data_IF_096461580326
#
_entry.id   IF_096461580326
#
_cell.length_a   1.000
_cell.length_b   1.000
_cell.length_c   1.000
_cell.angle_alpha   90.00
_cell.angle_beta   90.00
_cell.angle_gamma   90.00
#
_symmetry.space_group_name_H-M   'P 1'
#
loop_
_entity.id
_entity.type
_entity.pdbx_description
1 polymer ?
#
# COMPACT_ATOMS: atom_id res chain seq x y z
N UNK A 1 -34.30 27.58 68.81
CA UNK A 1 -33.11 27.02 68.42
C UNK A 1 -33.21 26.54 67.08
N UNK A 2 -32.12 27.20 66.04
CA UNK A 2 -31.65 26.27 64.64
C UNK A 2 -31.04 26.66 64.14
N UNK A 3 -29.59 26.77 64.50
CA UNK A 3 -28.01 27.54 63.71
C UNK A 3 -27.88 26.13 62.64
N UNK A 4 -27.85 26.58 61.28
CA UNK A 4 -27.55 25.42 60.08
C UNK A 4 -26.28 25.98 60.31
N UNK A 5 -25.52 25.28 59.98
CA UNK A 5 -23.92 25.36 59.68
C UNK A 5 -23.73 24.09 58.10
N UNK A 6 -23.27 24.88 57.17
CA UNK A 6 -23.50 24.43 55.84
C UNK A 6 -22.56 25.64 55.55
N UNK A 7 -21.47 25.87 54.62
CA UNK A 7 -20.54 24.94 53.85
C UNK A 7 -19.55 25.52 53.09
N UNK A 8 -18.44 24.68 53.57
CA UNK A 8 -17.12 25.27 52.73
C UNK A 8 -16.29 24.61 52.68
N UNK A 9 -16.74 23.25 52.88
CA UNK A 9 -15.96 22.39 52.36
C UNK A 9 -16.48 21.17 51.09
N UNK A 10 -17.58 21.57 50.82
CA UNK A 10 -18.00 21.05 49.38
C UNK A 10 -17.34 21.54 48.33
N UNK A 11 -17.29 23.01 48.27
CA UNK A 11 -16.70 24.03 46.82
C UNK A 11 -15.21 23.42 46.50
N UNK A 12 -14.05 23.25 47.70
CA UNK A 12 -12.89 22.67 47.62
C UNK A 12 -12.68 21.32 47.12
N UNK A 13 -13.87 20.62 47.54
CA UNK A 13 -13.66 19.11 47.05
C UNK A 13 -14.21 19.09 45.56
N UNK A 14 -15.04 19.83 45.00
CA UNK A 14 -15.49 19.82 43.82
C UNK A 14 -14.68 20.00 42.59
N UNK A 15 -13.67 21.30 42.81
CA UNK A 15 -12.65 22.07 42.50
C UNK A 15 -10.87 21.10 42.44
N UNK A 16 -11.37 19.96 43.14
CA UNK A 16 -9.78 18.77 43.02
C UNK A 16 -10.33 17.69 42.71
N UNK A 17 -11.77 17.43 42.28
CA UNK A 17 -11.92 16.04 41.28
C UNK A 17 -12.10 16.53 39.91
N UNK A 18 -12.41 17.76 39.45
CA UNK A 18 -12.16 18.36 37.67
C UNK A 18 -11.03 18.14 37.56
N UNK A 19 -9.72 18.89 38.42
CA UNK A 19 -8.44 19.25 38.10
C UNK A 19 -7.76 17.47 37.86
N UNK A 20 -8.05 16.36 39.15
CA UNK A 20 -7.50 15.14 38.68
C UNK A 20 -7.96 14.13 37.81
N UNK A 21 -9.65 14.22 37.08
CA UNK A 21 -9.93 13.71 35.91
C UNK A 21 -9.08 14.74 34.48
N UNK A 22 -9.24 15.84 34.72
CA UNK A 22 -7.99 16.41 33.70
C UNK A 22 -6.95 16.04 33.69
N UNK A 23 -5.84 15.58 35.01
CA UNK A 23 -4.51 15.03 34.72
C UNK A 23 -4.63 13.51 34.37
N UNK A 24 -5.68 12.75 34.65
CA UNK A 24 -5.39 11.68 34.41
C UNK A 24 -5.73 11.37 32.61
N UNK A 25 -6.41 12.09 31.93
CA UNK A 25 -6.89 12.17 30.92
C UNK A 25 -5.99 12.73 29.88
N UNK A 26 -4.74 13.98 30.26
CA UNK A 26 -3.65 14.35 29.82
C UNK A 26 -2.67 13.03 30.02
N UNK A 27 -2.70 12.41 31.26
CA UNK A 27 -1.88 11.11 31.36
C UNK A 27 -1.89 10.12 30.31
N UNK A 28 -3.06 9.97 30.14
CA UNK A 28 -3.44 8.47 29.06
C UNK A 28 -3.14 8.91 27.50
N UNK A 29 -3.65 10.19 27.77
CA UNK A 29 -3.49 11.04 26.11
C UNK A 29 -2.06 10.59 26.15
N UNK A 30 -0.68 11.44 27.05
CA UNK A 30 0.10 11.35 26.54
C UNK A 30 0.98 9.67 26.50
N UNK A 31 0.49 8.78 27.18
CA UNK A 31 1.27 7.36 27.24
C UNK A 31 0.59 6.80 25.58
N UNK A 32 -1.11 7.31 25.46
CA UNK A 32 -1.24 6.81 23.93
C UNK A 32 -0.50 7.44 22.88
N UNK A 33 0.47 8.95 22.94
CA UNK A 33 1.18 9.49 21.80
C UNK A 33 2.60 8.46 22.06
N UNK A 34 3.50 8.44 23.06
CA UNK A 34 4.22 7.61 23.04
C UNK A 34 4.52 5.80 22.48
N UNK A 35 3.58 5.30 22.74
CA UNK A 35 3.14 4.05 22.38
C UNK A 35 3.05 4.21 20.63
N UNK A 36 2.24 5.62 19.47
CA UNK A 36 2.16 5.29 18.62
C UNK A 36 3.16 6.31 17.83
N UNK A 37 4.10 6.74 18.48
CA UNK A 37 5.33 7.48 18.31
C UNK A 37 6.38 6.62 18.00
N UNK A 38 6.41 5.54 19.28
CA UNK A 38 7.32 4.21 19.10
C UNK A 38 7.31 3.38 17.99
N UNK A 39 5.81 2.96 18.05
CA UNK A 39 5.35 2.01 16.57
C UNK A 39 5.40 3.17 15.38
N UNK A 40 5.80 4.29 15.05
CA UNK A 40 5.83 4.97 14.32
C UNK A 40 7.40 5.06 13.87
N UNK A 41 8.16 5.25 14.95
CA UNK A 41 9.51 5.08 15.14
C UNK A 41 9.99 3.85 14.09
N UNK A 42 9.17 2.44 14.52
CA UNK A 42 9.92 1.16 14.08
C UNK A 42 9.28 0.27 12.82
N UNK A 43 8.05 1.33 12.42
CA UNK A 43 7.35 1.06 11.36
C UNK A 43 8.02 1.46 10.14
N UNK A 44 8.31 0.13 8.84
CA UNK A 44 9.38 0.27 7.96
C UNK A 44 8.33 1.35 6.47
N UNK A 45 7.18 1.96 7.23
CA UNK A 45 6.72 2.78 6.21
C UNK A 45 7.23 4.43 5.95
N UNK A 46 7.93 4.10 5.17
CA UNK A 46 8.87 5.61 4.87
C UNK A 46 8.16 6.67 4.92
N UNK A 47 6.88 6.95 5.05
CA UNK A 47 6.38 8.25 5.42
C UNK A 47 6.16 8.50 6.44
N UNK A 48 6.16 7.54 7.76
CA UNK A 48 5.49 7.74 9.04
C UNK A 48 6.71 8.36 10.29
N UNK A 49 8.28 8.77 9.36
CA UNK A 49 8.94 9.46 10.52
C UNK A 49 8.81 10.69 10.27
N UNK A 50 7.93 10.95 8.98
CA UNK A 50 8.05 12.82 8.71
C UNK A 50 6.84 13.22 9.78
N UNK A 51 5.64 11.96 9.82
CA UNK A 51 4.38 12.89 10.64
C UNK A 51 4.81 12.83 11.83
N UNK A 52 5.91 11.92 12.89
CA UNK A 52 6.07 11.87 13.77
C UNK A 52 7.14 12.78 14.76
N UNK A 53 7.83 13.63 13.44
CA UNK A 53 9.07 14.06 13.90
C UNK A 53 8.84 16.21 13.28
N UNK A 54 7.63 16.36 12.41
CA UNK A 54 7.50 17.62 12.00
C UNK A 54 6.53 18.33 13.70
N UNK A 55 7.16 19.33 14.10
CA UNK A 55 6.43 20.69 14.61
C UNK A 55 5.59 20.87 14.22
N UNK A 56 5.35 21.40 12.54
CA UNK A 56 5.10 22.28 11.94
C UNK A 56 3.04 21.52 11.34
N UNK A 57 2.31 21.74 11.44
CA UNK A 57 1.17 20.93 10.71
C UNK A 57 1.21 20.79 9.56
N UNK A 58 1.55 21.97 8.82
CA UNK A 58 1.79 22.24 6.90
C UNK A 58 2.28 20.93 6.26
N UNK A 59 3.60 20.61 6.58
CA UNK A 59 4.58 19.78 7.11
C UNK A 59 4.05 17.89 7.24
N UNK A 60 3.16 18.03 8.16
CA UNK A 60 2.36 17.07 8.50
C UNK A 60 1.69 16.08 7.76
N UNK A 61 0.52 18.02 7.50
CA UNK A 61 -0.19 17.82 6.52
C UNK A 61 0.20 16.95 4.74
N UNK A 62 1.13 17.72 4.51
CA UNK A 62 1.67 17.32 3.01
C UNK A 62 2.59 15.95 3.17
N UNK A 63 3.21 15.17 4.18
CA UNK A 63 3.82 13.82 4.27
C UNK A 63 2.37 13.00 4.12
N UNK A 64 1.18 13.38 4.75
CA UNK A 64 0.08 12.36 4.76
C UNK A 64 -0.52 12.54 3.24
N UNK A 65 -0.98 13.71 2.81
CA UNK A 65 -1.65 13.29 1.72
C UNK A 65 -0.21 12.95 0.40
N UNK A 66 0.40 12.82 0.82
CA UNK A 66 1.53 12.42 -0.26
C UNK A 66 1.80 10.89 0.04
N UNK A 67 1.64 10.88 1.32
CA UNK A 67 1.74 9.19 1.97
C UNK A 67 0.24 8.41 0.91
N UNK A 68 -0.96 9.21 1.44
CA UNK A 68 -2.02 8.89 0.40
C UNK A 68 -1.90 8.48 -1.06
N UNK A 69 -1.51 9.73 -1.84
CA UNK A 69 -1.01 9.55 -2.89
C UNK A 69 -0.40 8.57 -3.67
N UNK A 70 0.71 7.85 -2.89
CA UNK A 70 1.18 6.75 -3.33
C UNK A 70 0.81 5.43 -3.00
N UNK A 71 0.08 5.44 -2.26
CA UNK A 71 -1.10 4.73 -1.66
C UNK A 71 -1.87 4.05 -3.05
N UNK A 72 -2.56 5.14 -3.34
CA UNK A 72 -3.44 5.03 -4.86
C UNK A 72 -2.53 4.65 -5.48
N UNK A 73 -1.87 5.25 -5.96
CA UNK A 73 -1.03 4.80 -7.17
C UNK A 73 -0.69 3.76 -6.79
N UNK A 74 0.33 3.00 -6.23
CA UNK A 74 0.40 1.60 -5.77
C UNK A 74 -0.76 1.07 -5.90
N UNK A 75 -1.72 0.64 -5.55
CA UNK A 75 -3.32 0.23 -5.49
C UNK A 75 -3.63 -0.05 -6.65
N UNK A 76 -3.76 1.38 -8.02
CA UNK A 76 -3.57 0.95 -9.76
C UNK A 76 -3.13 -0.08 -9.64
N UNK A 77 -1.35 0.20 -9.76
CA UNK A 77 -0.37 -0.16 -10.42
C UNK A 77 -0.73 -1.72 -10.36
N UNK A 78 -0.65 -2.11 -9.58
CA UNK A 78 -1.08 -3.55 -8.82
C UNK A 78 -2.15 -4.15 -9.58
N UNK A 79 -3.52 -3.44 -9.32
CA UNK A 79 -4.70 -3.73 -10.02
C UNK A 79 -4.32 -4.27 -11.39
N UNK A 80 -4.32 -3.22 -12.28
CA UNK A 80 -3.52 -3.20 -13.79
C UNK A 80 -2.60 -4.33 -13.98
N UNK A 81 -2.15 -4.74 -13.21
CA UNK A 81 -0.38 -5.64 -13.55
C UNK A 81 -1.18 -6.63 -13.16
N UNK A 82 -2.11 -7.30 -12.20
CA UNK A 82 -2.89 -8.56 -11.81
C UNK A 82 -3.81 -8.70 -13.13
N UNK A 83 -4.42 -7.84 -13.70
CA UNK A 83 -5.24 -7.64 -14.56
C UNK A 83 -4.34 -8.12 -15.94
N UNK A 84 -3.65 -7.66 -16.23
CA UNK A 84 -2.38 -8.16 -17.63
C UNK A 84 -1.91 -9.49 -17.58
N UNK A 85 -1.85 -9.74 -16.51
CA UNK A 85 -1.23 -11.09 -15.57
C UNK A 85 -2.17 -12.18 -16.65
N UNK A 86 -3.70 -11.59 -15.64
CA UNK A 86 -4.26 -12.48 -16.36
C UNK A 86 -5.34 -12.70 -17.76
N UNK A 87 -4.48 -11.90 -19.04
CA UNK A 87 -4.93 -11.91 -20.22
C UNK A 87 -3.59 -12.62 -20.73
N UNK A 88 -2.35 -13.68 -19.93
CA UNK A 88 -1.84 -14.39 -20.72
C UNK A 88 -1.19 -13.90 -22.25
N UNK A 89 -0.47 -12.70 -22.00
CA UNK A 89 -0.07 -12.26 -22.98
C UNK A 89 1.10 -12.93 -23.61
N UNK A 90 1.31 -13.95 -24.85
CA UNK A 90 2.62 -14.65 -25.29
C UNK A 90 3.42 -13.41 -26.27
N UNK A 91 4.41 -13.01 -25.53
CA UNK A 91 5.54 -12.71 -26.68
C UNK A 91 6.15 -13.68 -27.60
N UNK A 92 6.12 -13.57 -28.76
CA UNK A 92 6.94 -14.44 -29.74
C UNK A 92 8.01 -13.63 -30.10
N UNK A 93 9.25 -14.05 -29.85
CA UNK A 93 10.31 -13.70 -30.02
C UNK A 93 11.02 -14.48 -31.32
N UNK A 94 11.44 -13.20 -32.50
CA UNK A 94 11.56 -14.46 -33.65
C UNK A 94 12.82 -13.93 -33.88
N UNK A 95 14.28 -14.86 -33.67
CA UNK A 95 15.18 -14.49 -33.84
C UNK A 95 15.56 -15.46 -34.80
N UNK A 96 16.65 -14.64 -36.08
CA UNK A 96 16.92 -15.72 -36.91
C UNK A 96 18.23 -16.06 -36.22
N UNK A 97 18.18 -17.17 -35.87
CA UNK A 97 19.98 -17.46 -35.42
C UNK A 97 20.06 -18.45 -37.38
N UNK A 98 21.27 -18.00 -37.34
CA UNK A 98 22.50 -18.52 -38.51
C UNK A 98 22.71 -19.81 -38.04
N UNK A 99 22.65 -21.27 -37.76
CA UNK A 99 22.61 -22.43 -37.36
C UNK A 99 23.34 -23.17 -38.61
N UNK A 100 24.76 -23.63 -38.40
CA UNK A 100 24.91 -25.09 -39.31
C UNK A 100 25.40 -26.05 -38.42
N UNK A 101 25.21 -27.07 -39.00
CA UNK A 101 24.32 -27.55 -39.83
C UNK A 101 22.73 -27.88 -40.20
N UNK A 102 22.00 -27.57 -40.89
CA UNK A 102 20.51 -27.69 -40.53
C UNK A 102 20.17 -28.54 -41.52
N UNK A 103 18.99 -29.15 -41.02
CA UNK A 103 18.35 -30.30 -41.75
C UNK A 103 17.98 -30.09 -42.72
N UNK A 104 17.80 -31.02 -43.85
CA UNK A 104 17.91 -31.06 -45.04
C UNK A 104 15.91 -31.30 -45.05
N UNK A 105 15.18 -30.57 -45.93
CA UNK A 105 13.84 -30.66 -45.13
C UNK A 105 13.62 -31.56 -46.57
N UNK A 106 12.32 -32.41 -46.30
CA UNK A 106 11.78 -33.34 -46.95
C UNK A 106 10.82 -32.86 -48.32
N UNK A 107 11.31 -32.91 -49.74
CA UNK A 107 10.72 -32.46 -50.94
C UNK A 107 9.76 -33.26 -51.20
N UNK A 108 8.46 -32.97 -51.68
CA UNK A 108 7.61 -33.57 -52.16
C UNK A 108 7.08 -32.71 -53.46
N UNK A 109 7.61 -33.87 -54.83
CA UNK A 109 6.99 -33.36 -55.54
C UNK A 109 6.11 -34.56 -56.89
N UNK A 110 4.62 -33.60 -57.06
CA UNK A 110 3.80 -34.41 -57.82
C UNK A 110 3.92 -33.56 -59.23
N UNK A 111 3.59 -34.98 -59.85
CA UNK A 111 3.52 -34.56 -61.21
C UNK A 111 2.01 -33.57 -61.46
N UNK A 112 2.52 -32.64 -62.44
CA UNK A 112 0.95 -31.73 -62.70
C UNK A 112 0.01 -32.34 -63.54
N UNK A 113 0.47 -33.56 -64.35
CA UNK A 113 -0.42 -34.45 -64.99
C UNK A 113 -0.90 -35.42 -63.83
N UNK A 114 -2.31 -35.41 -63.30
CA UNK A 114 -2.94 -36.73 -62.99
C UNK A 114 -2.64 -38.02 -63.64
N UNK A 115 -2.91 -38.25 -65.09
CA UNK A 115 -2.90 -39.19 -65.49
C UNK A 115 -1.92 -39.69 -66.30
N UNK A 116 -1.44 -40.96 -66.68
CA UNK A 116 -0.76 -41.33 -67.93
C UNK A 116 -1.69 -41.94 -69.02
N UNK A 117 -1.64 -41.57 -70.28
CA UNK A 117 -2.58 -41.72 -71.38
C UNK A 117 -1.43 -43.18 -72.05
N UNK A 118 -0.56 -42.98 -71.40
CA UNK A 118 0.46 -44.28 -72.53
C UNK A 118 0.25 -46.01 -71.88
N UNK A 119 -0.80 -45.62 -71.00
CA UNK A 119 -1.05 -46.91 -70.29
C UNK A 119 -1.72 -47.33 -70.57
N UNK A 120 -2.01 -48.80 -71.72
CA UNK A 120 -3.15 -49.35 -72.35
C UNK A 120 -2.70 -50.76 -72.81
#
# INVERSE_FOLDING_TARGET
>A
MCKIVFDKTCVSVSKTNSTMKEQEKHESRRRRRSIIHEFCLHTPTQALPGIARSQSIHNRLFSLISFIGFTIIMAYVVSTTVLAYFEYPTQIDINYASERPQYFPAFTLCNASPLRFDKN
#
